data_IF_405355029207
#
_entry.id   IF_405355029207
#
_cell.length_a   1.000
_cell.length_b   1.000
_cell.length_c   1.000
_cell.angle_alpha   90.00
_cell.angle_beta   90.00
_cell.angle_gamma   90.00
#
_symmetry.space_group_name_H-M   'P 1'
#
loop_
_entity.id
_entity.type
_entity.pdbx_description
1 polymer ?
#
# COMPACT_ATOMS: atom_id res chain seq x y z
N UNK A 1 -23.75 18.68 -35.70
CA UNK A 1 -22.12 18.11 -35.62
C UNK A 1 -22.37 16.82 -35.36
N UNK A 2 -22.06 16.14 -36.56
CA UNK A 2 -22.18 14.57 -35.83
C UNK A 2 -20.98 14.44 -35.26
N UNK A 3 -20.83 13.34 -34.00
CA UNK A 3 -19.97 13.34 -33.29
C UNK A 3 -19.52 12.23 -33.51
N UNK A 4 -18.43 12.45 -33.90
CA UNK A 4 -17.12 11.56 -34.46
C UNK A 4 -17.05 10.70 -33.63
N UNK A 5 -17.26 8.92 -33.73
CA UNK A 5 -17.04 8.42 -32.69
C UNK A 5 -15.82 8.00 -32.60
N UNK A 6 -15.42 8.54 -31.19
CA UNK A 6 -13.67 8.24 -30.71
C UNK A 6 -13.19 6.53 -30.73
N UNK A 7 -13.04 5.89 -31.77
CA UNK A 7 -12.11 4.60 -32.12
C UNK A 7 -11.42 4.32 -31.11
N UNK A 8 -11.45 3.87 -30.09
CA UNK A 8 -10.05 3.59 -29.15
C UNK A 8 -9.35 2.24 -29.89
N UNK A 9 -7.95 2.92 -30.11
CA UNK A 9 -7.09 1.93 -30.66
C UNK A 9 -6.67 0.63 -30.14
N UNK A 10 -6.71 0.59 -28.77
CA UNK A 10 -6.31 -0.10 -27.61
C UNK A 10 -7.39 -1.14 -27.44
N UNK A 11 -6.74 -2.52 -27.86
CA UNK A 11 -7.77 -3.54 -27.84
C UNK A 11 -8.50 -4.17 -26.52
N UNK A 12 -9.65 -3.93 -25.90
CA UNK A 12 -10.40 -3.92 -24.79
C UNK A 12 -9.95 -5.41 -23.87
N UNK A 13 -9.74 -6.37 -24.99
CA UNK A 13 -9.73 -7.79 -24.30
C UNK A 13 -8.19 -8.03 -23.39
N UNK A 14 -7.03 -6.92 -24.07
CA UNK A 14 -6.29 -6.83 -23.38
C UNK A 14 -5.49 -5.90 -22.38
N UNK A 15 -6.62 -4.94 -21.79
CA UNK A 15 -6.31 -3.90 -20.68
C UNK A 15 -7.22 -4.14 -19.75
N UNK A 16 -7.22 -4.32 -18.54
CA UNK A 16 -7.87 -3.94 -17.01
C UNK A 16 -8.87 -3.14 -17.42
N UNK A 17 -10.32 -2.75 -17.35
CA UNK A 17 -11.01 -1.56 -17.34
C UNK A 17 -10.57 -0.38 -16.59
N UNK A 18 -10.27 -1.07 -15.34
CA UNK A 18 -10.06 -0.57 -13.96
C UNK A 18 -8.35 -0.88 -13.12
N UNK A 19 -7.76 -0.29 -13.69
CA UNK A 19 -6.26 -0.42 -14.01
C UNK A 19 -5.76 -0.23 -12.40
N UNK A 20 -6.39 0.57 -11.74
CA UNK A 20 -5.87 1.74 -10.52
C UNK A 20 -6.54 0.61 -9.11
N UNK A 21 -7.40 0.20 -9.55
CA UNK A 21 -8.77 -1.41 -8.27
C UNK A 21 -7.33 -2.32 -8.24
N UNK A 22 -6.54 -2.87 -9.09
CA UNK A 22 -5.92 -4.17 -9.37
C UNK A 22 -4.83 -4.37 -8.11
N UNK A 23 -5.10 -5.49 -6.98
CA UNK A 23 -4.32 -5.67 -6.26
C UNK A 23 -2.92 -5.69 -6.70
N UNK A 24 -2.61 -6.10 -7.55
CA UNK A 24 -1.93 -6.73 -8.42
C UNK A 24 -0.93 -5.83 -9.85
N UNK A 25 0.07 -5.48 -10.16
CA UNK A 25 0.77 -4.73 -11.43
C UNK A 25 -0.26 -5.35 -12.63
N UNK A 26 -1.00 -4.32 -13.39
CA UNK A 26 -1.68 -4.10 -14.47
C UNK A 26 -1.31 -4.58 -16.16
N UNK A 27 0.40 -4.55 -15.90
CA UNK A 27 1.19 -4.96 -17.07
C UNK A 27 2.38 -5.95 -16.63
N UNK A 28 2.31 -6.67 -17.66
CA UNK A 28 2.64 -7.90 -18.05
C UNK A 28 4.51 -8.03 -17.21
N UNK A 29 5.01 -6.37 -17.41
CA UNK A 29 6.36 -6.11 -16.48
C UNK A 29 6.49 -5.20 -15.50
N UNK A 30 5.27 -4.83 -14.52
CA UNK A 30 4.72 -4.40 -13.38
C UNK A 30 5.25 -4.73 -12.12
N UNK A 31 5.60 -3.68 -11.07
CA UNK A 31 6.06 -4.28 -10.09
C UNK A 31 5.44 -5.37 -9.39
N UNK A 32 6.16 -6.23 -8.66
CA UNK A 32 5.47 -7.75 -8.43
C UNK A 32 4.72 -7.25 -6.52
N UNK A 33 3.51 -7.06 -6.60
CA UNK A 33 3.26 -6.36 -5.45
C UNK A 33 2.32 -7.46 -4.65
N UNK A 34 3.16 -7.68 -3.16
CA UNK A 34 2.69 -8.80 -2.52
C UNK A 34 2.14 -8.60 -1.28
N UNK A 35 1.04 -9.12 -0.52
CA UNK A 35 0.37 -8.99 0.69
C UNK A 35 1.60 -8.82 1.26
N UNK A 36 1.41 -7.70 2.85
CA UNK A 36 2.25 -7.17 3.67
C UNK A 36 1.79 -8.95 4.75
N UNK A 37 3.34 -8.44 5.87
CA UNK A 37 3.00 -9.53 6.62
C UNK A 37 2.18 -9.05 7.77
N UNK A 38 0.92 -8.91 7.77
CA UNK A 38 0.52 -7.54 8.71
C UNK A 38 0.60 -8.44 10.49
N UNK A 39 0.52 -9.95 10.33
CA UNK A 39 1.59 -10.21 11.61
C UNK A 39 2.61 -9.61 12.20
N UNK A 40 3.59 -9.45 11.38
CA UNK A 40 4.98 -9.26 11.48
C UNK A 40 4.90 -7.68 11.97
N UNK A 41 3.95 -6.77 11.28
CA UNK A 41 4.08 -5.39 11.06
C UNK A 41 3.17 -4.92 13.04
N UNK A 42 2.48 -5.99 12.81
CA UNK A 42 1.91 -5.41 14.42
C UNK A 42 2.81 -5.90 15.81
N UNK A 43 3.11 -7.10 15.42
CA UNK A 43 4.13 -7.61 16.53
C UNK A 43 5.62 -6.53 16.63
N UNK A 44 5.89 -5.92 15.80
CA UNK A 44 7.04 -4.94 15.71
C UNK A 44 6.70 -3.67 16.35
N UNK A 45 4.94 -3.17 15.89
CA UNK A 45 4.19 -2.15 16.19
C UNK A 45 4.25 -1.98 17.99
N UNK A 46 3.89 -3.03 18.53
CA UNK A 46 3.91 -2.83 19.94
C UNK A 46 5.05 -3.45 20.63
N UNK A 47 5.94 -3.84 19.81
CA UNK A 47 7.37 -4.08 20.69
C UNK A 47 7.57 -2.36 20.53
N UNK A 48 7.92 -1.45 19.35
CA UNK A 48 8.27 0.14 19.67
C UNK A 48 7.23 0.23 20.36
N UNK A 49 5.93 0.39 21.23
CA UNK A 49 4.93 1.12 21.80
C UNK A 49 5.45 1.16 23.36
N UNK A 50 6.19 -0.03 23.39
CA UNK A 50 6.59 -0.64 24.73
C UNK A 50 8.08 -0.07 24.74
N UNK A 51 9.04 0.01 24.06
CA UNK A 51 9.89 0.31 24.13
C UNK A 51 9.90 2.28 24.23
N UNK A 52 8.60 2.82 23.71
CA UNK A 52 8.78 3.87 23.67
C UNK A 52 8.46 4.52 25.13
N UNK A 53 7.15 3.54 25.77
CA UNK A 53 6.67 3.89 26.73
C UNK A 53 7.77 4.03 27.92
N UNK A 54 8.66 2.86 27.71
CA UNK A 54 9.68 2.58 28.97
C UNK A 54 10.20 4.05 28.84
N UNK A 55 10.92 4.11 28.26
CA UNK A 55 11.84 5.29 27.55
C UNK A 55 11.33 6.20 28.25
N UNK A 56 9.96 7.11 28.20
CA UNK A 56 9.79 7.78 28.85
C UNK A 56 8.74 7.96 30.27
N UNK A 57 9.07 6.71 30.29
CA UNK A 57 9.30 6.68 32.14
C UNK A 57 10.60 7.09 32.96
N UNK A 58 11.29 6.36 32.00
CA UNK A 58 12.73 6.60 32.58
C UNK A 58 13.18 8.16 33.06
N UNK A 59 12.69 8.90 31.94
CA UNK A 59 12.56 10.42 31.33
C UNK A 59 11.89 11.16 32.71
N UNK A 60 10.67 10.83 33.00
CA UNK A 60 10.03 11.34 34.02
C UNK A 60 10.95 10.95 35.78
N UNK A 61 10.97 10.11 35.60
CA UNK A 61 11.83 8.81 37.06
C UNK A 61 13.00 10.08 37.21
N UNK A 62 13.74 10.30 36.03
CA UNK A 62 15.42 11.34 36.51
C UNK A 62 14.59 12.99 36.41
N UNK A 63 13.66 13.62 36.36
CA UNK A 63 12.98 14.86 36.35
C UNK A 63 12.49 14.92 37.97
N UNK A 64 12.14 13.81 38.35
CA UNK A 64 11.68 13.62 39.77
C UNK A 64 13.46 13.70 40.90
#
# INVERSE_FOLDING_TARGET
MTEETFLNPINKDKVAENPGLLPYAHTAGGAVIRPEDMGKIKGRSVLAMRQQTDRQMSQLYEQM
#
